data_IF_364001982845
#
_entry.id   IF_364001982845
#
_cell.length_a   1.000
_cell.length_b   1.000
_cell.length_c   1.000
_cell.angle_alpha   90.00
_cell.angle_beta   90.00
_cell.angle_gamma   90.00
#
_symmetry.space_group_name_H-M   'P 1'
#
loop_
_entity.id
_entity.type
_entity.pdbx_description
1 polymer ?
#
# COMPACT_ATOMS: atom_id res chain seq x y z
N UNK A 1 -21.58 -4.73 -6.88
CA UNK A 1 -21.99 -4.47 -5.40
C UNK A 1 -21.20 -2.99 -5.39
N UNK A 2 -22.15 -1.63 -5.07
CA UNK A 2 -21.70 -0.22 -5.07
C UNK A 2 -20.32 -0.16 -4.23
N UNK A 3 -19.91 -1.06 -3.01
CA UNK A 3 -18.19 -1.17 -2.34
C UNK A 3 -17.30 -2.03 -3.12
N UNK A 4 -17.78 -2.64 -4.68
CA UNK A 4 -16.85 -3.39 -4.71
C UNK A 4 -16.09 -2.30 -5.70
N UNK A 5 -17.15 -1.71 -6.50
CA UNK A 5 -17.14 -0.89 -7.67
C UNK A 5 -16.31 0.36 -7.48
N UNK A 6 -16.29 0.70 -5.59
CA UNK A 6 -15.90 1.86 -5.43
C UNK A 6 -13.92 1.53 -4.91
N UNK A 7 -14.08 0.40 -4.42
CA UNK A 7 -12.48 -0.28 -4.24
C UNK A 7 -11.97 -0.38 -6.40
N UNK A 8 -12.44 -0.69 -6.61
CA UNK A 8 -11.85 -0.80 -7.94
C UNK A 8 -11.70 0.90 -8.84
N UNK A 9 -12.61 1.74 -8.48
CA UNK A 9 -12.38 3.27 -8.68
C UNK A 9 -11.19 3.82 -8.20
N UNK A 10 -11.18 3.37 -6.49
CA UNK A 10 -9.64 3.75 -6.01
C UNK A 10 -8.22 2.67 -6.96
N UNK A 11 -8.53 1.87 -7.04
CA UNK A 11 -7.65 0.74 -7.88
C UNK A 11 -7.04 2.01 -8.84
N UNK A 12 -8.04 2.50 -9.75
CA UNK A 12 -7.74 2.81 -10.69
C UNK A 12 -7.26 4.56 -11.22
N UNK A 13 -7.97 4.94 -9.92
CA UNK A 13 -7.48 6.09 -9.21
C UNK A 13 -5.63 6.01 -9.47
N UNK A 14 -5.17 5.02 -8.84
CA UNK A 14 -3.70 5.14 -8.69
C UNK A 14 -3.21 4.15 -9.55
N UNK A 15 -3.32 3.29 -10.13
CA UNK A 15 -3.37 2.54 -11.70
C UNK A 15 -2.85 4.13 -12.56
N UNK A 16 -3.81 4.97 -12.57
CA UNK A 16 -3.78 6.21 -13.93
C UNK A 16 -2.82 6.85 -13.68
N UNK A 17 -2.62 7.42 -12.02
CA UNK A 17 -1.22 8.41 -11.70
C UNK A 17 -0.20 7.44 -11.93
N UNK A 18 0.04 6.02 -11.65
CA UNK A 18 1.34 5.57 -11.79
C UNK A 18 1.92 5.26 -13.13
N UNK A 19 0.78 5.01 -13.74
CA UNK A 19 1.29 5.48 -15.50
C UNK A 19 1.13 6.59 -16.13
N UNK A 20 1.11 7.88 -15.58
CA UNK A 20 1.25 9.27 -16.16
C UNK A 20 2.88 9.63 -15.69
N UNK A 21 2.71 9.05 -14.25
CA UNK A 21 4.40 9.08 -13.70
C UNK A 21 5.52 8.15 -14.70
N UNK A 22 5.33 6.82 -14.92
CA UNK A 22 6.20 5.76 -16.36
C UNK A 22 5.99 6.56 -17.52
N UNK A 23 5.07 7.32 -18.09
CA UNK A 23 5.01 7.84 -19.30
C UNK A 23 5.70 8.86 -19.07
N UNK A 24 5.78 10.09 -18.14
CA UNK A 24 6.73 11.04 -17.42
C UNK A 24 8.10 10.63 -17.75
N UNK A 25 8.52 9.78 -17.52
CA UNK A 25 9.87 9.44 -17.12
C UNK A 25 10.46 10.33 -15.86
N UNK A 26 9.60 10.10 -14.53
CA UNK A 26 9.98 10.67 -13.77
C UNK A 26 11.39 10.04 -13.17
N UNK A 27 11.30 8.77 -13.03
CA UNK A 27 12.53 8.05 -12.05
C UNK A 27 13.93 8.34 -13.05
N UNK A 28 14.34 9.05 -14.95
CA UNK A 28 15.31 9.92 -15.11
C UNK A 28 15.19 10.75 -15.00
N UNK A 29 14.69 11.58 -14.10
CA UNK A 29 14.94 13.23 -13.61
C UNK A 29 16.59 13.40 -13.56
N UNK A 30 17.10 13.91 -13.84
CA UNK A 30 18.44 14.38 -13.84
C UNK A 30 19.47 13.05 -13.74
N UNK A 31 19.36 12.12 -14.51
CA UNK A 31 20.16 11.15 -14.45
C UNK A 31 21.39 11.26 -15.74
N UNK A 32 20.24 11.97 -16.74
CA UNK A 32 21.30 12.43 -17.89
C UNK A 32 22.37 13.58 -17.58
N UNK A 33 22.67 14.25 -16.35
CA UNK A 33 23.43 15.12 -16.06
C UNK A 33 24.84 13.68 -15.46
N UNK A 34 23.80 13.35 -14.74
CA UNK A 34 24.77 11.85 -14.23
C UNK A 34 26.00 11.21 -15.32
N UNK A 35 25.41 10.97 -15.71
CA UNK A 35 25.38 9.82 -17.09
C UNK A 35 26.78 10.89 -18.01
N UNK A 36 26.35 11.91 -18.31
CA UNK A 36 26.88 13.26 -18.75
C UNK A 36 28.69 13.24 -18.11
N UNK A 37 28.09 13.38 -16.69
CA UNK A 37 29.51 13.73 -15.89
C UNK A 37 30.42 12.03 -15.71
N UNK A 38 29.57 11.28 -15.51
CA UNK A 38 30.28 10.09 -15.86
C UNK A 38 31.09 9.23 -16.92
N UNK A 39 30.62 9.83 -18.11
CA UNK A 39 31.23 9.86 -19.15
C UNK A 39 32.48 10.88 -19.69
N UNK A 40 32.21 11.79 -19.41
CA UNK A 40 33.16 12.89 -19.09
C UNK A 40 34.76 11.85 -18.42
N UNK A 41 34.87 11.60 -17.14
CA UNK A 41 35.74 10.97 -16.58
C UNK A 41 35.71 9.38 -16.75
N UNK A 42 34.96 9.09 -17.23
CA UNK A 42 35.34 7.61 -18.19
C UNK A 42 35.06 7.26 -19.04
N UNK A 43 35.76 8.31 -20.54
CA UNK A 43 35.01 8.06 -21.79
C UNK A 43 35.26 6.62 -22.63
N UNK A 44 35.77 5.81 -22.26
CA UNK A 44 35.85 4.57 -22.70
C UNK A 44 34.87 3.40 -22.23
N UNK A 45 34.31 3.24 -20.81
CA UNK A 45 33.87 2.38 -20.35
C UNK A 45 32.41 3.02 -20.25
N UNK A 46 31.77 1.87 -20.81
CA UNK A 46 30.17 1.75 -20.76
C UNK A 46 29.59 1.05 -19.57
N UNK A 47 29.18 1.88 -18.61
CA UNK A 47 28.67 1.87 -17.26
C UNK A 47 27.29 1.02 -17.42
N UNK A 48 27.13 0.35 -16.50
CA UNK A 48 26.02 -0.38 -16.19
C UNK A 48 25.23 0.92 -15.00
N UNK A 49 23.71 0.38 -14.95
CA UNK A 49 23.13 1.42 -13.95
C UNK A 49 23.45 1.33 -12.73
N UNK A 50 24.34 -0.07 -11.68
CA UNK A 50 24.68 -0.09 -10.42
C UNK A 50 26.28 1.00 -10.25
N UNK A 51 26.93 0.75 -11.44
CA UNK A 51 28.17 1.58 -11.35
C UNK A 51 27.94 3.30 -11.36
N UNK A 52 26.89 3.68 -12.54
CA UNK A 52 26.64 5.11 -12.75
C UNK A 52 25.70 5.08 -11.12
N UNK A 53 25.33 4.18 -10.27
CA UNK A 53 24.88 4.44 -9.09
C UNK A 53 25.74 4.96 -8.07
N UNK A 54 26.83 4.25 -8.29
CA UNK A 54 28.02 4.58 -7.12
C UNK A 54 28.82 5.24 -7.54
N UNK A 55 28.73 5.52 -8.80
CA UNK A 55 29.40 7.09 -8.93
C UNK A 55 28.80 8.36 -8.50
N UNK A 56 27.75 8.36 -8.68
CA UNK A 56 26.75 9.58 -7.73
C UNK A 56 26.88 9.88 -6.33
N UNK A 57 27.22 8.27 -6.08
CA UNK A 57 27.49 8.20 -4.29
C UNK A 57 29.00 9.02 -3.65
N UNK A 58 30.20 8.23 -4.64
CA UNK A 58 31.03 8.64 -4.77
C UNK A 58 31.48 10.45 -4.98
N UNK A 59 30.78 10.78 -5.77
CA UNK A 59 31.23 12.29 -6.23
C UNK A 59 29.94 12.93 -5.91
N UNK A 60 28.71 12.98 -4.65
CA UNK A 60 28.06 13.44 -3.85
C UNK A 60 27.01 14.05 -5.09
N UNK A 61 26.62 13.31 -5.64
CA UNK A 61 24.77 13.51 -6.78
C UNK A 61 23.91 12.96 -5.82
N UNK A 62 23.62 13.79 -4.44
CA UNK A 62 23.26 12.53 -3.72
C UNK A 62 21.62 13.08 -4.06
N UNK A 63 21.21 14.54 -4.29
CA UNK A 63 19.89 14.41 -4.78
C UNK A 63 19.44 14.03 -6.26
N UNK A 64 19.96 13.63 -7.21
CA UNK A 64 19.75 12.82 -7.94
C UNK A 64 19.62 10.99 -7.78
N UNK A 65 20.80 10.43 -7.05
CA UNK A 65 20.84 9.01 -6.57
C UNK A 65 19.20 8.76 -6.02
N UNK A 66 18.91 9.67 -4.71
CA UNK A 66 17.93 9.35 -4.28
C UNK A 66 16.56 9.80 -5.34
N UNK A 67 16.33 10.31 -6.00
CA UNK A 67 15.61 10.55 -6.42
C UNK A 67 15.07 9.67 -7.59
N UNK A 68 16.24 8.73 -8.16
CA UNK A 68 16.12 7.78 -8.91
C UNK A 68 16.11 6.60 -7.94
N UNK A 69 16.28 6.16 -7.13
CA UNK A 69 15.87 4.97 -5.97
C UNK A 69 14.72 4.98 -5.62
N UNK A 70 13.97 6.36 -5.36
CA UNK A 70 12.63 6.28 -4.36
C UNK A 70 11.72 6.15 -5.35
N UNK A 71 11.83 6.68 -6.82
CA UNK A 71 11.13 6.67 -8.28
C UNK A 71 10.80 5.70 -8.64
N UNK A 72 11.96 4.43 -8.69
CA UNK A 72 11.59 3.12 -9.39
C UNK A 72 11.25 1.89 -7.80
N UNK A 73 11.64 2.67 -6.70
CA UNK A 73 10.98 1.70 -5.42
C UNK A 73 9.71 1.91 -5.28
N UNK A 74 9.11 3.19 -5.57
CA UNK A 74 7.68 3.67 -4.84
C UNK A 74 6.99 3.12 -6.46
N UNK A 75 7.41 3.08 -7.27
CA UNK A 75 6.57 2.54 -8.88
C UNK A 75 6.37 1.15 -8.80
N UNK A 76 7.34 0.29 -8.43
CA UNK A 76 7.69 -1.22 -8.18
C UNK A 76 6.66 -1.26 -7.13
N UNK A 77 6.85 -0.77 -5.70
CA UNK A 77 5.95 -1.35 -4.84
C UNK A 77 4.20 -0.90 -5.20
N UNK A 78 4.46 0.32 -5.80
CA UNK A 78 2.14 -0.11 -6.18
C UNK A 78 2.17 -0.32 -7.07
N UNK A 79 3.43 -0.71 -8.02
CA UNK A 79 2.63 -1.64 -9.35
C UNK A 79 2.51 -3.04 -9.02
N UNK A 80 3.68 -3.68 -8.32
CA UNK A 80 2.86 -5.17 -7.01
C UNK A 80 1.56 -4.82 -6.12
N UNK A 81 1.61 -3.34 -5.56
CA UNK A 81 0.20 -3.77 -4.73
C UNK A 81 -1.21 -3.68 -5.96
N UNK A 82 -0.71 -2.66 -6.79
CA UNK A 82 -1.82 -2.36 -7.59
C UNK A 82 -2.35 -3.73 -8.29
N UNK A 83 -1.40 -4.50 -9.00
CA UNK A 83 -1.89 -5.91 -9.61
C UNK A 83 -2.18 -6.91 -8.60
N UNK A 84 -1.91 -6.85 -7.42
CA UNK A 84 -2.20 -8.10 -6.23
C UNK A 84 -3.56 -7.90 -6.20
N UNK A 85 -4.30 -6.62 -5.77
CA UNK A 85 -5.43 -5.65 -5.33
C UNK A 85 -6.00 -6.48 -6.68
N UNK A 86 -6.25 -5.78 -7.74
CA UNK A 86 -6.74 -6.35 -8.86
C UNK A 86 -7.16 -7.85 -8.78
N UNK A 87 -5.92 -8.64 -9.07
CA UNK A 87 -6.59 -10.12 -9.01
C UNK A 87 -6.67 -10.82 -8.03
N UNK A 88 -7.08 -10.20 -6.75
CA UNK A 88 -7.79 -10.25 -5.41
C UNK A 88 -9.44 -10.27 -5.79
N UNK A 89 -9.82 -8.71 -6.54
CA UNK A 89 -11.05 -8.38 -6.55
C UNK A 89 -11.80 -9.21 -7.59
N UNK A 90 -11.03 -9.16 -8.80
CA UNK A 90 -11.56 -10.68 -9.96
C UNK A 90 -11.71 -11.62 -9.30
N UNK A 91 -10.76 -12.38 -8.14
CA UNK A 91 -10.95 -13.17 -7.67
C UNK A 91 -12.41 -13.67 -6.64
N UNK A 92 -12.40 -12.47 -6.56
CA UNK A 92 -14.09 -12.69 -5.11
C UNK A 92 -15.04 -12.35 -5.90
N UNK A 93 -15.46 -11.51 -7.46
CA UNK A 93 -16.44 -11.42 -8.27
C UNK A 93 -16.50 -13.14 -8.67
N UNK A 94 -15.34 -13.98 -8.99
CA UNK A 94 -15.47 -15.34 -9.32
C UNK A 94 -15.67 -16.36 -7.81
N UNK A 95 -15.88 -15.71 -6.91
CA UNK A 95 -15.91 -16.51 -5.62
C UNK A 95 -15.03 -17.62 -5.03
N UNK A 96 -13.72 -17.29 -5.87
CA UNK A 96 -12.24 -17.32 -5.41
C UNK A 96 -11.88 -17.20 -4.16
N UNK A 97 -12.49 -17.15 -2.91
CA UNK A 97 -12.22 -16.84 -1.90
C UNK A 97 -10.80 -16.55 -1.20
N UNK A 98 -10.47 -18.31 -1.08
CA UNK A 98 -8.79 -18.40 -0.46
C UNK A 98 -7.99 -17.69 -1.55
N UNK A 99 -8.21 -17.56 -3.00
CA UNK A 99 -7.19 -17.05 -3.69
C UNK A 99 -7.40 -15.72 -3.43
N UNK A 100 -8.87 -15.03 -3.45
CA UNK A 100 -8.71 -13.95 -3.45
C UNK A 100 -7.99 -13.13 -1.79
N UNK A 101 -8.32 -13.55 -0.81
CA UNK A 101 -7.22 -13.42 0.28
C UNK A 101 -6.47 -13.21 0.66
N UNK A 102 -5.46 -14.82 -0.23
CA UNK A 102 -4.11 -15.34 -0.47
C UNK A 102 -3.61 -13.89 -1.00
N UNK A 103 -4.06 -13.12 -1.72
CA UNK A 103 -3.62 -11.98 -2.95
C UNK A 103 -3.39 -11.02 -2.09
N UNK A 104 -4.71 -10.94 -1.31
CA UNK A 104 -4.74 -9.53 -0.76
C UNK A 104 -3.92 -8.82 0.69
N UNK A 105 -2.83 -10.28 1.01
CA UNK A 105 -1.92 -10.38 1.86
C UNK A 105 -0.66 -9.40 2.02
N UNK A 106 -0.03 -9.98 0.78
CA UNK A 106 1.13 -8.69 -0.09
C UNK A 106 1.23 -7.35 -0.25
N UNK A 107 0.20 -7.04 -0.75
CA UNK A 107 -0.65 -5.62 -0.87
C UNK A 107 -0.35 -4.39 0.31
N UNK A 108 -1.22 -5.11 1.32
CA UNK A 108 -1.14 -4.57 2.82
C UNK A 108 -0.79 -4.16 3.36
N UNK A 109 -0.15 -5.90 4.01
CA UNK A 109 1.13 -6.19 5.03
C UNK A 109 2.36 -6.03 4.92
N UNK A 110 2.67 -6.16 3.47
CA UNK A 110 4.24 -5.85 2.72
C UNK A 110 4.18 -4.19 2.42
N UNK A 111 3.69 -4.38 0.80
CA UNK A 111 3.69 -3.20 0.15
C UNK A 111 3.63 -1.87 0.74
N UNK A 112 2.37 -1.89 1.41
CA UNK A 112 1.49 -0.47 1.76
C UNK A 112 2.72 -0.15 2.97
N UNK A 113 3.03 -0.70 4.29
CA UNK A 113 3.40 -0.86 4.86
C UNK A 113 5.37 -0.17 4.12
N UNK A 114 6.01 -0.53 3.42
CA UNK A 114 7.42 0.03 2.41
C UNK A 114 6.89 1.42 2.07
N UNK A 115 5.81 1.57 1.28
CA UNK A 115 5.33 2.77 0.75
C UNK A 115 4.90 3.79 1.92
N UNK A 116 5.15 3.66 2.91
CA UNK A 116 4.76 4.52 4.02
C UNK A 116 6.20 4.69 4.85
N UNK A 117 6.79 3.60 4.87
CA UNK A 117 8.25 4.18 5.72
C UNK A 117 9.26 4.89 4.48
N UNK A 118 8.68 4.76 3.39
CA UNK A 118 9.50 5.59 2.07
C UNK A 118 8.79 6.75 2.34
N UNK A 119 7.60 7.00 2.35
CA UNK A 119 7.00 8.74 2.06
C UNK A 119 7.58 9.10 3.82
N UNK A 120 7.44 8.37 5.09
CA UNK A 120 7.96 8.84 6.03
C UNK A 120 9.06 9.81 6.31
N UNK A 121 10.30 8.70 5.99
CA UNK A 121 11.76 9.40 5.82
C UNK A 121 12.04 7.89 5.11
N UNK A 122 12.50 8.80 3.30
CA UNK A 122 12.95 8.08 2.50
C UNK A 122 14.70 7.38 2.84
N UNK A 123 14.92 8.69 3.46
CA UNK A 123 16.84 8.67 3.61
C UNK A 123 17.30 7.60 4.21
N UNK A 124 16.22 7.45 5.65
CA UNK A 124 16.39 6.49 6.65
C UNK A 124 15.51 5.00 5.83
N UNK A 125 14.56 5.04 5.33
CA UNK A 125 14.54 3.63 4.46
C UNK A 125 15.41 3.39 3.19
N UNK A 126 15.93 3.91 2.65
CA UNK A 126 17.13 3.35 1.73
C UNK A 126 18.49 3.21 2.38
N UNK A 127 18.60 3.47 3.41
CA UNK A 127 19.72 3.03 4.17
C UNK A 127 19.64 1.79 4.93
N UNK A 128 18.58 1.27 5.65
CA UNK A 128 17.98 0.40 5.94
C UNK A 128 18.07 -0.88 4.74
N UNK A 129 17.28 -0.35 3.59
CA UNK A 129 17.26 -1.33 2.46
C UNK A 129 18.68 -1.72 1.82
N UNK A 130 19.53 -0.89 1.93
CA UNK A 130 20.79 -0.88 1.30
C UNK A 130 21.74 -1.69 2.47
N UNK A 131 21.31 -1.94 3.21
CA UNK A 131 21.75 -3.12 4.57
C UNK A 131 21.27 -4.14 4.18
N UNK A 132 22.65 -5.46 4.08
CA UNK A 132 22.44 -6.87 4.15
C UNK A 132 21.05 -7.33 4.94
N UNK A 133 20.94 -6.63 6.14
CA UNK A 133 20.29 -7.49 6.87
C UNK A 133 18.72 -7.02 7.06
N UNK A 134 18.04 -7.55 5.72
CA UNK A 134 16.71 -7.06 5.87
C UNK A 134 15.46 -7.48 6.97
N UNK A 135 16.05 -8.16 7.88
CA UNK A 135 15.11 -8.64 9.03
C UNK A 135 14.71 -8.15 9.65
N UNK A 136 14.76 -7.15 10.08
CA UNK A 136 14.03 -5.46 10.46
C UNK A 136 13.13 -5.15 10.02
N UNK A 137 12.88 -5.41 8.85
CA UNK A 137 11.25 -5.41 7.98
C UNK A 137 10.56 -6.45 7.74
N UNK A 138 10.73 -7.61 8.00
CA UNK A 138 10.81 -9.07 7.69
C UNK A 138 9.13 -8.70 9.08
N UNK A 139 9.34 -8.58 10.12
CA UNK A 139 8.52 -9.15 11.29
C UNK A 139 8.51 -7.41 11.94
N UNK A 140 7.67 -6.47 11.46
CA UNK A 140 7.33 -5.17 12.19
C UNK A 140 5.91 -5.58 13.54
N UNK A 141 6.61 -4.98 14.59
CA UNK A 141 5.91 -5.42 15.94
C UNK A 141 4.73 -4.13 15.76
N UNK A 142 3.46 -4.75 16.33
CA UNK A 142 2.44 -3.43 16.17
C UNK A 142 2.17 -2.31 16.70
N UNK A 143 3.43 -2.05 18.03
CA UNK A 143 3.69 -0.48 18.15
C UNK A 143 4.44 -0.18 17.63
N UNK A 144 5.57 -0.42 16.19
CA UNK A 144 5.92 0.45 15.20
C UNK A 144 5.32 0.43 13.76
N UNK A 145 3.88 -0.85 14.04
CA UNK A 145 3.54 -0.73 12.51
C UNK A 145 2.47 0.65 12.92
N UNK A 146 1.87 0.30 14.68
CA UNK A 146 0.95 2.22 14.45
C UNK A 146 1.67 3.01 14.50
N UNK A 147 2.63 3.55 15.05
CA UNK A 147 3.95 4.82 15.32
C UNK A 147 4.01 4.94 13.35
N UNK A 148 4.24 3.77 12.58
CA UNK A 148 4.69 3.89 10.98
C UNK A 148 3.17 4.86 10.51
N UNK A 149 1.60 3.90 10.90
CA UNK A 149 0.94 4.68 10.44
C UNK A 149 0.42 6.01 11.12
N UNK A 150 0.66 6.28 12.00
CA UNK A 150 0.16 7.58 12.77
C UNK A 150 1.19 8.74 11.81
N UNK A 151 2.71 8.35 11.99
CA UNK A 151 3.37 9.41 11.20
C UNK A 151 3.38 9.71 9.61
N UNK A 152 2.64 8.74 8.96
CA UNK A 152 1.97 8.73 7.73
C UNK A 152 1.11 9.76 7.85
N UNK A 153 -0.31 9.30 8.61
CA UNK A 153 -1.61 9.96 9.01
C UNK A 153 -1.19 11.84 8.81
N UNK A 154 -0.20 11.43 9.82
CA UNK A 154 0.29 12.88 10.01
C UNK A 154 0.76 13.76 9.00
N UNK A 155 1.55 13.16 8.00
CA UNK A 155 2.10 14.02 6.91
C UNK A 155 1.06 13.80 5.68
N UNK A 156 0.37 13.45 5.83
CA UNK A 156 -0.63 13.61 4.62
C UNK A 156 -1.68 14.98 4.63
N UNK A 157 -2.26 15.74 3.70
CA UNK A 157 -2.83 16.64 3.28
C UNK A 157 -4.27 16.78 4.19
N UNK A 158 -4.71 15.31 3.77
CA UNK A 158 -6.12 14.80 4.35
C UNK A 158 -6.32 14.69 5.89
N UNK A 159 -5.06 14.39 6.83
CA UNK A 159 -4.66 13.60 7.56
C UNK A 159 -6.24 13.09 8.71
N UNK A 160 -7.17 14.35 8.93
CA UNK A 160 -8.29 14.10 10.22
C UNK A 160 -9.51 13.29 9.52
N UNK A 161 -9.38 12.78 8.01
CA UNK A 161 -9.94 11.73 7.82
C UNK A 161 -9.64 9.92 8.20
N UNK A 162 -8.69 10.08 8.82
CA UNK A 162 -8.07 8.59 8.89
C UNK A 162 -7.65 8.42 10.85
N UNK A 163 -7.88 7.45 11.03
CA UNK A 163 -7.32 6.70 12.58
C UNK A 163 -6.15 5.28 11.81
N UNK A 164 -5.09 6.20 12.46
CA UNK A 164 -4.14 4.62 12.24
C UNK A 164 -4.42 3.50 12.77
N UNK A 165 -4.96 3.49 14.11
CA UNK A 165 -5.12 2.90 14.87
C UNK A 165 -6.48 1.45 14.03
N UNK A 166 -7.38 2.06 13.61
CA UNK A 166 -8.23 0.89 12.82
C UNK A 166 -7.77 0.91 11.51
N UNK A 167 -6.25 1.33 10.97
CA UNK A 167 -5.95 1.34 10.05
C UNK A 167 -5.44 -0.35 9.71
N UNK A 168 -4.71 0.03 11.15
CA UNK A 168 -3.68 -1.21 11.63
C UNK A 168 -4.27 -2.54 12.16
N UNK A 169 -5.28 -2.09 12.78
CA UNK A 169 -6.76 -2.96 13.11
C UNK A 169 -7.04 -4.16 12.30
N UNK A 170 -7.28 -3.24 10.78
CA UNK A 170 -8.10 -3.71 10.30
C UNK A 170 -7.03 -4.37 8.81
N UNK A 171 -6.02 -4.25 9.03
CA UNK A 171 -5.05 -5.29 8.21
C UNK A 171 -4.62 -6.28 9.32
N UNK A 172 -3.89 -6.34 10.76
CA UNK A 172 -3.28 -7.02 11.07
C UNK A 172 -3.82 -7.80 12.18
N UNK A 173 -5.31 -7.29 12.92
CA UNK A 173 -5.75 -7.76 14.30
C UNK A 173 -5.88 -9.63 13.87
N UNK A 174 -5.63 -9.76 14.52
CA UNK A 174 -6.21 -11.02 14.90
C UNK A 174 -7.16 -11.64 15.72
N UNK A 175 -8.26 -10.58 16.10
CA UNK A 175 -9.05 -10.79 16.99
C UNK A 175 -10.17 -9.55 16.31
N UNK A 176 -10.19 -9.23 15.33
CA UNK A 176 -11.05 -8.72 14.41
C UNK A 176 -11.66 -9.74 13.39
N UNK A 177 -12.96 -9.98 13.18
CA UNK A 177 -13.72 -10.94 12.23
C UNK A 177 -14.07 -10.48 11.37
N UNK A 178 -13.92 -9.06 11.47
CA UNK A 178 -13.69 -7.75 9.97
C UNK A 178 -13.02 -7.42 9.42
N UNK A 179 -11.72 -7.21 10.04
CA UNK A 179 -10.43 -7.71 9.37
C UNK A 179 -10.09 -8.50 8.32
N UNK A 180 -8.98 -8.09 7.41
CA UNK A 180 -8.33 -9.08 6.59
C UNK A 180 -7.72 -9.82 7.00
N UNK A 181 -6.80 -9.94 8.21
CA UNK A 181 -5.76 -10.94 8.97
C UNK A 181 -6.18 -12.60 9.36
N UNK A 182 -7.57 -12.47 9.63
CA UNK A 182 -7.92 -13.46 9.77
C UNK A 182 -8.37 -14.17 8.70
N UNK A 183 -8.77 -13.77 7.70
CA UNK A 183 -9.23 -14.35 6.18
C UNK A 183 -8.04 -14.73 5.42
N UNK A 184 -7.22 -13.50 5.35
CA UNK A 184 -5.67 -13.83 5.15
C UNK A 184 -5.00 -15.31 6.10
N UNK A 185 -4.88 -15.13 6.52
CA UNK A 185 -4.13 -16.59 7.66
C UNK A 185 -5.18 -17.90 7.14
N UNK A 186 -6.78 -17.94 7.24
CA UNK A 186 -6.94 -19.10 6.76
C UNK A 186 -7.14 -19.29 5.21
N UNK A 187 -6.62 -18.38 4.31
CA UNK A 187 -6.68 -18.68 3.38
C UNK A 187 -5.07 -19.31 3.06
N UNK A 188 -4.18 -19.10 3.55
CA UNK A 188 -2.86 -19.24 3.25
C UNK A 188 -2.03 -20.81 4.08
N UNK A 189 -2.98 -21.10 5.04
CA UNK A 189 -3.19 -22.54 6.03
C UNK A 189 -4.21 -22.97 5.86
N UNK A 190 -3.85 -24.49 5.64
CA UNK A 190 -4.82 -25.32 5.76
C UNK A 190 -5.18 -25.55 7.52
N UNK A 191 -4.17 -25.90 8.28
CA UNK A 191 -4.56 -26.10 9.57
C UNK A 191 -3.92 -24.89 10.46
N UNK A 192 -4.85 -24.04 11.38
CA UNK A 192 -4.13 -22.77 12.44
C UNK A 192 -4.07 -23.42 13.66
N UNK A 193 -3.12 -23.26 14.09
CA UNK A 193 -3.41 -23.74 15.98
C UNK A 193 -3.54 -22.76 17.10
N UNK A 194 -3.44 -21.72 16.70
CA UNK A 194 -3.99 -20.60 17.74
C UNK A 194 -4.70 -19.01 17.75
N UNK A 195 -4.86 -19.01 18.00
CA UNK A 195 -6.07 -17.47 18.39
C UNK A 195 -7.20 -18.25 18.18
N UNK A 196 -8.31 -17.50 19.31
CA UNK A 196 -9.67 -17.57 19.56
C UNK A 196 -10.69 -17.87 17.75
N UNK A 197 -10.15 -16.60 17.29
CA UNK A 197 -11.14 -17.09 15.76
C UNK A 197 -10.25 -17.52 14.56
N UNK A 198 -8.83 -17.81 14.64
CA UNK A 198 -7.83 -19.18 13.95
C UNK A 198 -8.04 -20.21 13.89
N UNK A 199 -8.09 -20.50 15.07
CA UNK A 199 -8.00 -22.24 15.53
C UNK A 199 -8.74 -22.96 14.77
N UNK A 200 -8.28 -24.02 13.78
CA UNK A 200 -9.04 -24.58 12.80
C UNK A 200 -9.56 -26.06 14.07
N UNK A 201 -10.93 -26.42 13.67
CA UNK A 201 -11.64 -27.37 14.58
C UNK A 201 -10.79 -28.32 14.51
N UNK A 202 -11.42 -29.28 15.08
CA UNK A 202 -10.90 -30.75 15.21
C UNK A 202 -11.87 -31.85 14.11
N UNK A 203 -10.92 -32.31 13.19
CA UNK A 203 -11.47 -33.12 11.81
C UNK A 203 -11.85 -32.23 11.17
N UNK A 204 -11.59 -30.46 10.78
CA UNK A 204 -11.06 -29.51 9.93
C UNK A 204 -10.48 -29.21 9.48
N UNK A 205 -10.28 -28.47 8.06
CA UNK A 205 -9.24 -28.05 7.65
C UNK A 205 -9.60 -26.32 7.33
N UNK A 206 -9.17 -25.45 7.35
CA UNK A 206 -9.36 -24.20 7.09
C UNK A 206 -9.65 -24.17 5.70
N UNK A 207 -10.94 -23.96 5.21
CA UNK A 207 -11.63 -23.78 4.27
C UNK A 207 -12.79 -22.95 4.20
N UNK A 208 -12.50 -21.90 3.54
CA UNK A 208 -13.05 -20.91 3.64
C UNK A 208 -14.88 -21.25 2.77
N UNK A 209 -14.37 -22.23 1.79
CA UNK A 209 -15.59 -22.92 1.53
C UNK A 209 -16.77 -23.66 1.94
N UNK A 210 -16.24 -24.27 3.58
CA UNK A 210 -16.98 -24.92 3.79
C UNK A 210 -18.12 -23.69 4.76
N UNK A 211 -18.19 -22.56 4.64
CA UNK A 211 -18.74 -21.80 5.42
C UNK A 211 -20.34 -21.41 4.71
N UNK A 212 -21.75 -22.57 4.64
CA UNK A 212 -22.59 -22.24 3.85
C UNK A 212 -22.85 -20.72 3.79
N UNK A 213 -23.03 -19.77 4.31
CA UNK A 213 -23.64 -18.74 4.20
C UNK A 213 -22.38 -17.78 3.17
N UNK A 214 -22.29 -17.66 2.05
CA UNK A 214 -21.45 -16.86 1.05
C UNK A 214 -21.31 -15.36 1.34
N UNK A 215 -22.50 -15.01 2.41
CA UNK A 215 -22.34 -13.57 2.64
C UNK A 215 -21.07 -13.02 3.62
N UNK A 216 -21.15 -14.36 4.57
CA UNK A 216 -19.98 -14.04 5.79
C UNK A 216 -18.91 -14.08 5.28
N UNK A 217 -18.35 -14.74 3.77
CA UNK A 217 -16.76 -14.76 3.35
C UNK A 217 -16.73 -13.06 2.48
N UNK A 218 -17.53 -12.63 1.99
CA UNK A 218 -17.37 -11.21 1.38
C UNK A 218 -17.23 -10.24 3.00
N UNK A 219 -18.04 -10.19 3.99
CA UNK A 219 -18.14 -9.22 4.88
C UNK A 219 -16.79 -8.54 5.78
N UNK A 220 -15.65 -9.44 5.58
CA UNK A 220 -14.47 -8.85 6.13
C UNK A 220 -13.80 -8.09 4.74
N UNK A 221 -13.67 -8.15 3.61
CA UNK A 221 -13.30 -7.92 2.61
C UNK A 221 -14.22 -6.68 2.04
N UNK A 222 -15.42 -6.58 2.05
CA UNK A 222 -16.22 -4.91 2.20
C UNK A 222 -16.29 -4.13 2.93
N UNK A 223 -16.24 -4.35 4.80
CA UNK A 223 -15.93 -4.01 5.57
C UNK A 223 -14.85 -3.29 5.89
N UNK A 224 -13.55 -4.02 5.48
CA UNK A 224 -12.41 -3.30 6.07
C UNK A 224 -11.26 -2.84 4.50
N UNK A 225 -11.49 -3.24 3.76
CA UNK A 225 -10.84 -2.87 2.14
C UNK A 225 -11.34 -1.35 1.57
N UNK A 226 -12.24 -1.17 1.66
CA UNK A 226 -12.44 0.35 1.61
C UNK A 226 -11.75 1.24 2.61
N UNK A 227 -12.07 0.93 3.54
CA UNK A 227 -10.88 1.95 4.48
C UNK A 227 -9.22 1.79 4.57
N UNK A 228 -8.74 0.87 3.95
CA UNK A 228 -7.85 0.43 3.92
C UNK A 228 -7.40 1.36 2.43
N UNK A 229 -8.16 0.65 1.43
CA UNK A 229 -8.04 1.50 0.53
C UNK A 229 -8.04 2.98 -0.39
N UNK A 230 -8.90 3.54 0.47
CA UNK A 230 -8.68 5.43 0.85
C UNK A 230 -7.45 5.45 1.27
N UNK A 231 -7.17 5.23 2.59
CA UNK A 231 -5.93 5.31 3.05
C UNK A 231 -4.63 5.21 1.64
N UNK A 232 -4.83 3.92 1.72
CA UNK A 232 -3.52 3.62 0.56
C UNK A 232 -3.48 4.33 -1.02
N UNK A 233 -4.71 5.04 -1.20
CA UNK A 233 -5.00 5.89 -2.08
C UNK A 233 -4.11 7.74 -1.87
N UNK A 234 -4.26 7.67 -0.59
CA UNK A 234 -4.20 8.82 0.11
C UNK A 234 -2.26 9.16 -0.35
N UNK A 235 -2.41 7.54 0.42
CA UNK A 235 -0.45 7.46 0.67
C UNK A 235 0.00 7.58 -0.40
N UNK A 236 0.10 6.87 -1.55
CA UNK A 236 0.47 6.44 -2.60
C UNK A 236 0.38 8.06 -3.41
N UNK A 237 -0.63 8.88 -3.48
CA UNK A 237 -0.80 10.36 -4.22
C UNK A 237 -0.07 11.36 -3.52
N UNK A 238 0.29 11.03 -2.26
CA UNK A 238 0.66 12.13 -1.54
C UNK A 238 2.51 11.98 -1.76
N UNK A 239 2.90 10.48 -1.76
CA UNK A 239 4.26 10.13 -2.22
C UNK A 239 4.53 10.24 -3.56
N UNK A 240 3.98 10.22 -5.01
CA UNK A 240 4.28 10.90 -6.05
C UNK A 240 3.91 11.98 -5.92
N UNK A 241 3.37 13.28 -4.71
CA UNK A 241 2.88 14.43 -4.85
C UNK A 241 4.46 14.86 -4.55
N UNK A 242 5.22 14.54 -3.69
CA UNK A 242 6.49 14.50 -3.16
C UNK A 242 7.88 14.27 -3.78
N UNK A 243 7.67 13.34 -5.36
CA UNK A 243 8.75 13.23 -5.89
C UNK A 243 8.75 14.31 -7.06
N UNK A 244 7.47 14.73 -7.64
CA UNK A 244 6.63 15.55 -8.73
C UNK A 244 5.50 15.73 -8.39
N UNK A 245 5.34 17.75 -7.96
CA UNK A 245 4.33 17.77 -7.84
C UNK A 245 3.42 18.42 -9.07
N UNK A 246 2.46 17.24 -8.49
CA UNK A 246 1.36 17.55 -9.18
C UNK A 246 0.46 18.74 -9.55
N UNK A 247 -0.14 19.00 -10.73
CA UNK A 247 -0.94 19.83 -10.71
C UNK A 247 -2.24 20.14 -9.07
N UNK A 248 -2.28 21.17 -8.65
CA UNK A 248 -2.86 21.62 -7.01
C UNK A 248 -4.31 21.09 -7.52
N UNK A 249 -5.10 21.30 -8.30
CA UNK A 249 -6.49 21.15 -9.19
C UNK A 249 -6.18 19.56 -9.02
N UNK A 250 -5.77 19.12 -9.67
CA UNK A 250 -5.48 17.37 -10.27
C UNK A 250 -5.19 16.73 -9.08
N UNK A 251 -4.18 16.74 -7.98
CA UNK A 251 -4.09 16.48 -6.88
C UNK A 251 -5.75 16.78 -5.57
N UNK A 252 -6.24 17.55 -5.62
CA UNK A 252 -7.28 17.70 -4.97
C UNK A 252 -8.27 16.81 -5.99
N UNK A 253 -8.52 17.04 -7.04
CA UNK A 253 -9.77 16.19 -7.67
C UNK A 253 -9.33 15.09 -6.87
N UNK A 254 -8.64 14.15 -7.51
CA UNK A 254 -8.66 12.60 -7.08
C UNK A 254 -8.78 12.82 -5.49
N UNK A 255 -8.41 13.25 -4.56
CA UNK A 255 -8.30 13.15 -3.35
C UNK A 255 -9.84 13.54 -2.75
N UNK A 256 -10.49 14.58 -2.86
CA UNK A 256 -11.73 15.15 -3.01
C UNK A 256 -12.48 13.86 -2.69
N UNK A 257 -12.38 13.48 -4.60
CA UNK A 257 -13.47 12.40 -5.03
C UNK A 257 -13.42 11.56 -4.39
N UNK A 258 -12.11 10.84 -4.28
CA UNK A 258 -12.08 9.80 -3.28
C UNK A 258 -12.90 9.36 -2.21
N UNK A 259 -13.09 10.50 -1.19
CA UNK A 259 -13.28 11.20 0.07
C UNK A 259 -14.91 11.43 -0.14
N UNK A 260 -15.62 11.77 -1.04
CA UNK A 260 -16.99 12.01 -1.79
C UNK A 260 -17.16 10.60 -1.79
N UNK A 261 -16.94 9.70 -2.65
CA UNK A 261 -17.55 8.60 -2.87
C UNK A 261 -17.22 7.45 -2.41
N UNK A 262 -16.37 7.55 -1.02
CA UNK A 262 -16.47 6.89 0.32
C UNK A 262 -17.58 7.21 1.46
N UNK A 263 -17.95 8.29 1.75
CA UNK A 263 -19.07 9.00 2.22
C UNK A 263 -20.38 8.71 1.51
N UNK A 264 -19.93 8.78 0.28
CA UNK A 264 -21.49 8.30 -0.33
C UNK A 264 -21.94 7.05 0.09
N UNK A 265 -20.78 5.95 -0.13
CA UNK A 265 -21.14 4.58 0.18
C UNK A 265 -22.23 4.20 1.86
N UNK A 266 -21.57 5.39 2.49
CA UNK A 266 -22.39 5.00 3.96
C UNK A 266 -23.32 6.43 4.58
N UNK A 267 -23.74 7.00 3.70
CA UNK A 267 -24.80 7.85 3.44
C UNK A 267 -26.04 6.59 3.82
N UNK A 268 -26.33 6.02 2.93
CA UNK A 268 -27.41 5.26 2.78
C UNK A 268 -27.54 4.15 4.04
N UNK A 269 -26.85 4.43 5.38
CA UNK A 269 -27.68 3.94 6.57
C UNK A 269 -26.75 2.82 7.01
N UNK A 270 -25.55 2.45 6.16
CA UNK A 270 -24.47 1.59 6.89
C UNK A 270 -23.64 2.28 7.90
N UNK A 271 -23.61 1.62 8.92
CA UNK A 271 -23.00 2.06 10.61
C UNK A 271 -21.55 2.62 10.09
N UNK A 272 -21.21 4.05 10.14
CA UNK A 272 -20.12 5.00 9.81
C UNK A 272 -18.98 4.32 10.48
N UNK A 273 -17.54 3.29 10.10
CA UNK A 273 -16.25 3.08 10.34
C UNK A 273 -15.60 4.09 10.48
N UNK A 274 -15.74 5.03 9.69
CA UNK A 274 -14.69 6.16 9.92
C UNK A 274 -15.22 6.86 11.40
N UNK A 275 -16.66 7.09 11.60
CA UNK A 275 -16.92 7.89 12.89
C UNK A 275 -16.27 7.54 14.12
N UNK A 276 -15.69 6.92 14.69
CA UNK A 276 -15.27 7.15 16.22
C UNK A 276 -14.21 8.87 16.08
N UNK A 277 -13.76 9.23 15.12
CA UNK A 277 -13.60 10.36 15.07
C UNK A 277 -14.47 11.34 14.65
N UNK A 278 -15.65 11.47 13.67
CA UNK A 278 -16.21 12.94 13.41
C UNK A 278 -17.21 12.97 15.09
N UNK A 279 -17.90 11.64 15.90
CA UNK A 279 -18.54 11.95 16.81
C UNK A 279 -17.86 12.86 18.04
N UNK A 280 -16.64 13.63 18.16
CA UNK A 280 -15.87 13.78 19.05
C UNK A 280 -15.40 15.74 18.74
N UNK A 281 -15.71 15.89 17.48
CA UNK A 281 -15.31 17.48 17.07
C UNK A 281 -16.93 17.90 16.43
#
# INVERSE_FOLDING_TARGET
>A
IPTHEFIFFLHDQCASLLVQYEQSQIDEIGIDKIVEAYSEKFPDHNADIIEILKFCRDEGFDAPYYHFLISKILMGLTSDLLHFTYEALKSFEKRKFSVAYSLLRKPFKENLIFICLLFNNYENFIEIFEQETNKSLNNIPQSKRLAIFEETKSNLEFFKLFDASLIEEMIFSKQNPLGLEISCQKATHLITSQGEYLKTGRMFINSIFDNPNELDQYEPVYTALPTVMIFTTHVILSAFQKLVPLNKNTYHHIAISSVGCYENLYIDGRKRILTKSYAKA
#
